data_IF_552361413509
#
_entry.id   IF_552361413509
#
_cell.length_a   1.000
_cell.length_b   1.000
_cell.length_c   1.000
_cell.angle_alpha   90.00
_cell.angle_beta   90.00
_cell.angle_gamma   90.00
#
_symmetry.space_group_name_H-M   'P 1'
#
loop_
_entity.id
_entity.type
_entity.pdbx_description
1 polymer ?
#
# COMPACT_ATOMS: atom_id res chain seq x y z
N UNK A 1 2.75 15.31 16.19
CA UNK A 1 2.98 14.12 14.80
C UNK A 1 2.67 13.17 15.94
N UNK A 2 1.64 12.22 15.93
CA UNK A 2 1.36 10.58 15.92
C UNK A 2 1.65 10.08 15.17
N UNK A 3 2.44 9.61 15.41
CA UNK A 3 3.21 8.08 14.80
C UNK A 3 2.33 7.03 14.89
N UNK A 4 1.91 6.47 13.24
CA UNK A 4 0.97 5.42 13.49
C UNK A 4 2.14 4.49 13.51
N UNK A 5 1.65 3.60 14.21
CA UNK A 5 2.30 2.43 15.46
C UNK A 5 1.60 0.89 14.26
N UNK A 6 2.43 0.72 13.25
CA UNK A 6 2.05 -0.39 12.02
C UNK A 6 3.25 -1.90 12.54
N UNK A 7 2.16 -2.16 13.24
CA UNK A 7 2.80 -3.90 13.41
C UNK A 7 3.01 -4.67 12.54
N UNK A 8 4.29 -5.49 12.40
CA UNK A 8 4.90 -6.21 11.17
C UNK A 8 6.25 -6.55 11.24
N UNK A 9 6.43 -7.78 10.09
CA UNK A 9 7.98 -8.15 10.33
C UNK A 9 8.31 -7.25 9.12
N UNK A 10 7.94 -7.05 7.99
CA UNK A 10 7.87 -6.51 6.57
C UNK A 10 7.08 -6.10 6.14
N UNK A 11 7.56 -4.60 5.50
CA UNK A 11 6.40 -3.90 4.46
C UNK A 11 6.49 -3.49 3.10
N UNK A 12 5.39 -3.04 2.59
CA UNK A 12 5.34 -2.58 1.54
C UNK A 12 4.94 -0.86 1.58
N UNK A 13 5.78 -0.57 0.20
CA UNK A 13 5.30 0.99 -0.20
C UNK A 13 5.20 1.22 -1.70
N UNK A 14 4.05 2.44 -1.56
CA UNK A 14 3.28 2.88 -2.84
C UNK A 14 4.16 4.23 -3.06
N UNK A 15 5.19 4.12 -3.92
CA UNK A 15 5.60 5.82 -4.53
C UNK A 15 5.19 6.33 -5.73
N UNK A 16 4.60 7.30 -5.97
CA UNK A 16 4.02 7.54 -7.19
C UNK A 16 5.35 8.14 -8.09
N UNK A 17 4.95 8.46 -9.62
CA UNK A 17 5.80 8.58 -10.50
C UNK A 17 7.16 10.06 -9.33
N UNK A 18 6.53 11.05 -9.49
CA UNK A 18 6.82 11.86 -8.79
C UNK A 18 7.28 12.01 -7.53
N UNK A 19 7.46 10.65 -6.98
CA UNK A 19 8.71 10.15 -5.50
C UNK A 19 7.81 10.48 -4.47
N UNK A 20 6.38 11.00 -4.38
CA UNK A 20 5.45 11.10 -3.34
C UNK A 20 5.07 9.57 -2.80
N UNK A 21 5.74 9.29 -0.98
CA UNK A 21 5.10 8.06 -0.66
C UNK A 21 3.33 8.19 -0.36
N UNK A 22 2.61 7.48 -1.19
CA UNK A 22 1.05 7.50 -0.68
C UNK A 22 0.77 6.98 0.26
N UNK A 23 1.23 5.46 0.08
CA UNK A 23 0.63 3.99 0.95
C UNK A 23 2.13 3.20 1.82
N UNK A 24 2.01 3.18 3.19
CA UNK A 24 2.62 2.60 3.91
C UNK A 24 2.01 1.33 4.44
N UNK A 25 1.92 -0.02 4.47
CA UNK A 25 1.87 -1.21 5.23
C UNK A 25 2.66 -1.98 5.55
N UNK A 26 2.23 -2.69 6.32
CA UNK A 26 3.14 -3.52 7.57
C UNK A 26 2.41 -4.94 7.55
N UNK A 27 2.53 -6.06 7.51
CA UNK A 27 2.42 -7.48 7.97
C UNK A 27 2.91 -8.11 8.46
N UNK A 28 3.40 -9.35 9.02
CA UNK A 28 3.68 -10.28 9.62
C UNK A 28 3.74 -11.56 8.69
N UNK A 29 5.16 -12.47 8.21
CA UNK A 29 5.05 -13.00 7.40
C UNK A 29 4.23 -14.63 7.82
N UNK A 30 3.69 -15.05 6.58
CA UNK A 30 2.82 -16.81 6.57
C UNK A 30 1.55 -16.45 8.15
N UNK A 31 1.33 -15.34 7.96
CA UNK A 31 -0.06 -14.70 9.05
C UNK A 31 -1.28 -14.28 8.29
N UNK A 32 -2.28 -14.77 8.75
CA UNK A 32 -4.08 -14.49 8.59
C UNK A 32 -4.17 -13.20 9.02
N UNK A 33 -3.89 -12.97 10.15
CA UNK A 33 -3.85 -11.26 10.97
C UNK A 33 -3.63 -10.40 9.72
N UNK A 34 -4.53 -9.11 9.60
CA UNK A 34 -4.40 -8.13 9.02
C UNK A 34 -3.61 -7.37 8.52
N UNK A 35 -2.54 -6.67 7.73
CA UNK A 35 -1.51 -6.37 7.31
C UNK A 35 -2.05 -4.50 7.99
N UNK A 36 -1.72 -3.32 8.55
CA UNK A 36 -1.75 -2.97 8.99
C UNK A 36 -1.07 -1.50 7.59
N UNK A 37 -1.76 -0.34 7.52
CA UNK A 37 -1.18 0.79 6.80
C UNK A 37 -1.78 1.83 6.89
N UNK A 38 -1.03 2.76 6.47
CA UNK A 38 -1.58 4.57 6.25
C UNK A 38 -1.55 4.59 4.88
N UNK A 39 -2.16 5.55 4.32
CA UNK A 39 -2.75 5.96 3.28
C UNK A 39 -2.75 7.43 3.27
N UNK A 40 -2.21 8.13 2.83
CA UNK A 40 -1.37 10.17 2.58
C UNK A 40 -2.67 10.48 1.05
N UNK A 41 -3.68 11.30 1.55
CA UNK A 41 -4.33 12.00 0.27
C UNK A 41 -4.55 13.07 0.63
N UNK A 42 -4.63 13.84 -0.16
CA UNK A 42 -5.07 15.16 -0.24
C UNK A 42 -4.67 16.00 0.98
N UNK A 43 -3.10 15.66 1.85
CA UNK A 43 -2.54 16.45 2.55
C UNK A 43 -3.37 15.77 4.26
N UNK A 44 -4.13 14.98 4.38
CA UNK A 44 -4.63 14.02 5.33
C UNK A 44 -3.72 12.64 5.59
N UNK A 45 -3.46 11.99 6.55
CA UNK A 45 -2.73 10.90 6.40
C UNK A 45 -4.23 9.39 7.17
N UNK A 46 -4.60 8.68 6.93
CA UNK A 46 -5.61 7.80 7.22
C UNK A 46 -4.98 6.37 7.11
N UNK A 47 -6.16 5.83 8.63
CA UNK A 47 -5.39 4.05 8.89
C UNK A 47 -6.13 3.18 7.78
N UNK A 48 -5.64 2.62 6.86
CA UNK A 48 -6.26 0.68 6.05
C UNK A 48 -5.62 0.24 6.76
N UNK A 49 -6.55 -1.41 6.31
CA UNK A 49 -5.75 -2.49 6.36
C UNK A 49 -6.21 -3.74 5.25
N UNK A 50 -5.23 -4.77 5.25
CA UNK A 50 -5.30 -5.70 4.09
C UNK A 50 -5.28 -6.98 4.81
N UNK A 51 -6.15 -8.10 4.27
CA UNK A 51 -6.13 -9.20 5.09
C UNK A 51 -4.76 -9.86 4.58
N UNK A 52 -4.57 -11.25 5.38
CA UNK A 52 -3.35 -12.12 5.01
C UNK A 52 -2.18 -11.44 5.30
N UNK A 53 -1.45 -11.02 6.21
CA UNK A 53 -0.50 -10.30 7.15
C UNK A 53 0.45 -9.49 5.47
N UNK A 54 2.05 -9.66 5.41
CA UNK A 54 2.67 -9.51 4.25
C UNK A 54 2.45 -10.41 3.16
N UNK A 55 2.25 -11.33 3.07
CA UNK A 55 1.88 -12.24 2.17
C UNK A 55 0.60 -11.72 1.32
N UNK A 56 -0.54 -11.23 1.85
CA UNK A 56 -1.91 -10.56 1.58
C UNK A 56 -1.42 -9.30 0.91
N UNK A 57 -0.27 -8.67 1.02
CA UNK A 57 0.08 -7.57 0.29
C UNK A 57 0.66 -7.17 -0.74
N UNK A 58 1.56 -7.95 -1.22
CA UNK A 58 3.32 -8.12 -2.28
C UNK A 58 2.11 -7.93 -3.15
N UNK A 59 1.30 -8.53 -3.84
CA UNK A 59 0.67 -8.33 -5.42
C UNK A 59 0.09 -7.41 -5.35
N UNK A 60 -1.13 -7.33 -6.02
CA UNK A 60 -2.25 -6.37 -5.92
C UNK A 60 -3.54 -6.40 -4.56
N UNK A 61 -2.57 -5.47 -3.63
CA UNK A 61 -3.59 -6.33 -2.48
C UNK A 61 -4.52 -4.81 -2.41
N UNK A 62 -5.44 -5.07 -1.98
CA UNK A 62 -7.05 -4.09 -1.53
C UNK A 62 -7.02 -3.98 -0.22
N UNK A 63 -6.86 -2.52 0.33
CA UNK A 63 -6.66 -1.95 1.80
C UNK A 63 -8.12 -1.04 1.93
N UNK A 64 -8.86 -1.35 2.90
CA UNK A 64 -10.23 -1.24 3.64
C UNK A 64 -10.12 0.01 4.56
N UNK A 65 -10.25 0.79 4.48
CA UNK A 65 -10.66 2.14 5.89
C UNK A 65 -11.78 2.24 6.39
N UNK A 66 -12.66 3.36 6.78
CA UNK A 66 -12.95 3.76 7.22
C UNK A 66 -13.75 4.84 6.11
N UNK A 67 -15.08 4.42 5.38
CA UNK A 67 -15.20 5.40 4.16
C UNK A 67 -14.52 5.63 3.29
N UNK A 68 -13.50 4.07 2.99
CA UNK A 68 -12.80 3.88 1.47
C UNK A 68 -11.99 3.11 1.44
N UNK A 69 -11.70 2.72 0.37
CA UNK A 69 -11.06 1.77 -0.18
C UNK A 69 -9.79 2.01 -1.37
N UNK A 70 -8.43 1.33 -0.92
CA UNK A 70 -7.47 1.59 -1.76
C UNK A 70 -7.10 0.51 -2.20
N UNK A 71 -6.52 0.33 -3.40
CA UNK A 71 -6.43 -0.67 -4.39
C UNK A 71 -4.60 -0.58 -5.09
N UNK A 72 -4.11 -1.59 -4.60
CA UNK A 72 -2.58 -1.28 -5.47
C UNK A 72 -2.63 -2.22 -6.82
N UNK A 73 -2.62 -2.23 -8.12
CA UNK A 73 -2.50 -3.00 -9.45
C UNK A 73 -0.96 -2.92 -9.78
N UNK A 74 -0.37 -4.20 -9.38
CA UNK A 74 0.61 -3.75 -10.20
C UNK A 74 0.88 -4.21 -11.68
N UNK A 75 1.09 -3.00 -12.76
CA UNK A 75 1.17 -3.28 -14.13
C UNK A 75 2.21 -3.59 -14.47
N UNK A 76 3.05 -4.24 -14.38
CA UNK A 76 4.19 -4.75 -14.93
C UNK A 76 5.32 -5.18 -14.21
N UNK A 77 6.39 -6.12 -14.73
CA UNK A 77 7.62 -6.60 -13.68
C UNK A 77 8.29 -5.70 -13.11
N UNK A 78 9.41 -6.41 -12.56
CA UNK A 78 10.15 -4.91 -11.93
C UNK A 78 11.09 -4.48 -12.81
N UNK A 79 11.23 -2.86 -12.55
CA UNK A 79 12.27 -2.51 -13.38
C UNK A 79 13.86 -2.56 -13.09
N UNK A 80 13.83 -2.91 -11.95
CA UNK A 80 15.80 -3.03 -11.28
C UNK A 80 15.47 -4.75 -10.92
N UNK A 81 16.78 -5.16 -10.71
CA UNK A 81 17.02 -6.81 -10.03
C UNK A 81 16.87 -6.36 -8.31
N UNK A 82 17.23 -7.41 -7.44
CA UNK A 82 17.28 -7.40 -6.35
C UNK A 82 16.32 -8.28 -5.23
N UNK A 83 16.82 -8.20 -4.28
CA UNK A 83 15.80 -9.29 -3.36
C UNK A 83 14.18 -8.71 -3.09
N UNK A 84 13.84 -6.86 -2.98
CA UNK A 84 12.61 -6.36 -3.46
C UNK A 84 12.70 -5.25 -4.12
N UNK A 85 12.53 -5.73 -5.35
CA UNK A 85 12.96 -4.93 -6.49
C UNK A 85 11.35 -3.70 -6.57
N UNK A 86 11.12 -2.96 -7.10
CA UNK A 86 10.67 -1.71 -7.25
C UNK A 86 9.44 -2.58 -8.77
N UNK A 87 7.97 -2.52 -7.99
CA UNK A 87 7.19 -2.91 -9.45
C UNK A 87 6.49 -1.74 -9.65
N UNK A 88 6.24 -1.66 -11.22
CA UNK A 88 4.87 -0.80 -11.94
C UNK A 88 4.11 -0.90 -11.39
N UNK A 89 3.51 -0.11 -10.48
CA UNK A 89 1.81 -0.47 -10.50
C UNK A 89 0.75 1.08 -10.28
N UNK A 90 -0.56 0.73 -10.31
CA UNK A 90 -1.65 1.96 -10.07
C UNK A 90 -2.00 2.16 -8.91
N UNK A 91 -2.00 3.30 -7.89
CA UNK A 91 -3.03 3.16 -6.54
C UNK A 91 -3.88 3.58 -6.84
N UNK A 92 -5.32 3.16 -6.58
CA UNK A 92 -6.65 3.96 -6.67
C UNK A 92 -7.24 3.72 -5.08
N UNK A 93 -7.77 5.35 -5.10
CA UNK A 93 -8.29 5.58 -3.86
C UNK A 93 -9.41 5.63 -4.46
N UNK A 94 -10.71 5.17 -3.86
CA UNK A 94 -12.35 5.12 -3.85
C UNK A 94 -12.65 5.82 -2.79
N UNK A 95 -13.88 6.68 -2.61
CA UNK A 95 -13.92 7.37 -1.19
C UNK A 95 -15.75 7.00 -1.23
N UNK A 96 -16.56 6.65 -0.29
CA UNK A 96 -17.63 6.54 0.03
C UNK A 96 -18.82 7.96 -0.24
N UNK A 97 -17.88 8.80 -0.65
CA UNK A 97 -19.16 9.82 -1.98
C UNK A 97 -19.21 9.56 -3.11
N UNK A 98 -18.32 8.58 -4.04
CA UNK A 98 -18.37 7.84 -4.78
C UNK A 98 -16.61 8.86 -5.88
N UNK A 99 -16.28 9.38 -5.35
CA UNK A 99 -14.85 10.47 -5.78
C UNK A 99 -13.84 9.56 -5.83
N UNK A 100 -13.00 9.29 -6.80
CA UNK A 100 -12.25 8.46 -6.82
C UNK A 100 -11.05 8.91 -7.52
N UNK A 101 -9.38 8.54 -7.22
CA UNK A 101 -8.33 8.97 -7.83
C UNK A 101 -7.58 8.24 -7.90
N UNK A 102 -6.81 8.30 -9.02
CA UNK A 102 -5.53 6.89 -9.28
C UNK A 102 -4.76 7.79 -9.66
N UNK A 103 -3.45 6.92 -9.21
CA UNK A 103 -2.08 7.62 -9.61
C UNK A 103 -0.84 6.36 -10.13
N UNK A 104 -0.34 6.83 -10.94
CA UNK A 104 0.62 6.05 -11.76
C UNK A 104 1.71 6.04 -10.72
N UNK A 105 2.56 4.98 -10.52
CA UNK A 105 3.91 4.77 -9.35
C UNK A 105 4.42 3.13 -9.57
N UNK A 106 5.01 3.03 -8.03
CA UNK A 106 5.80 1.67 -8.04
C UNK A 106 5.82 1.35 -6.77
N UNK A 107 5.26 -0.20 -6.39
CA UNK A 107 4.99 -0.90 -5.32
C UNK A 107 6.22 -1.74 -5.02
N UNK A 108 6.99 -1.51 -3.77
CA UNK A 108 7.99 -2.35 -3.13
C UNK A 108 7.52 -2.57 -2.04
N UNK A 109 7.93 -4.13 -1.98
CA UNK A 109 7.79 -4.80 -1.01
C UNK A 109 9.09 -5.55 -0.21
N UNK A 110 9.64 -5.44 0.83
CA UNK A 110 10.67 -6.40 2.07
C UNK A 110 10.61 -5.41 2.93
N UNK A 111 12.70 -6.12 3.63
CA UNK A 111 12.19 -5.32 4.95
C UNK A 111 12.50 -4.22 5.20
#
# INVERSE_FOLDING_TARGET
>A
MRQADLPGELGCQFTTDDGQVLLIAMGNVASSEPARGVVKVAGYVEPVSAPGGFDGITDSPTFNGKGKTVRIQVTGEPSEGGESPPRPATLTYDRADGAQRAWPGEWQCGP
#
